data_IF_436849423725
#
_entry.id   IF_436849423725
#
_cell.length_a   1.000
_cell.length_b   1.000
_cell.length_c   1.000
_cell.angle_alpha   90.00
_cell.angle_beta   90.00
_cell.angle_gamma   90.00
#
_symmetry.space_group_name_H-M   'P 1'
#
loop_
_entity.id
_entity.type
_entity.pdbx_description
1 polymer ?
#
# COMPACT_ATOMS: atom_id res chain seq x y z
N UNK A 1 0.76 -16.31 -3.54
CA UNK A 1 -1.04 -16.17 -3.29
C UNK A 1 -1.57 -17.09 -2.55
N UNK A 2 -0.84 -18.34 -1.88
CA UNK A 2 -1.49 -19.03 -0.37
C UNK A 2 -1.62 -18.12 0.55
N UNK A 3 -0.99 -17.51 1.34
CA UNK A 3 -1.22 -16.41 2.37
C UNK A 3 -2.16 -15.22 1.62
N UNK A 4 -2.53 -14.85 1.16
CA UNK A 4 -3.41 -13.85 0.86
C UNK A 4 -4.46 -14.35 0.74
N UNK A 5 -5.06 -15.77 -0.19
CA UNK A 5 -6.11 -16.36 -0.11
C UNK A 5 -6.97 -16.70 1.54
N UNK A 6 -5.83 -16.91 2.41
CA UNK A 6 -6.29 -17.77 3.54
C UNK A 6 -6.80 -16.38 4.38
N UNK A 7 -6.26 -14.92 4.33
CA UNK A 7 -6.44 -13.94 4.85
C UNK A 7 -8.03 -13.70 4.64
N UNK A 8 -8.40 -14.23 2.98
CA UNK A 8 -9.41 -13.42 2.53
C UNK A 8 -10.51 -14.37 2.75
N UNK A 9 -10.40 -15.77 2.75
CA UNK A 9 -11.23 -16.80 3.39
C UNK A 9 -11.58 -16.32 4.89
N UNK A 10 -10.68 -15.98 5.75
CA UNK A 10 -10.73 -15.55 7.18
C UNK A 10 -11.73 -14.37 7.20
N UNK A 11 -11.41 -13.35 6.59
CA UNK A 11 -12.33 -12.41 6.26
C UNK A 11 -14.17 -12.43 6.17
N UNK A 12 -14.19 -13.41 5.39
CA UNK A 12 -15.13 -13.25 4.97
C UNK A 12 -16.16 -13.97 5.59
N UNK A 13 -15.25 -15.44 6.58
CA UNK A 13 -16.11 -16.36 7.58
C UNK A 13 -16.27 -15.33 8.43
N UNK A 14 -15.56 -14.08 8.79
CA UNK A 14 -15.58 -13.29 10.63
C UNK A 14 -17.35 -12.72 9.78
N UNK A 15 -17.10 -12.05 8.47
CA UNK A 15 -18.70 -11.08 7.75
C UNK A 15 -19.40 -12.12 8.33
N UNK A 16 -19.36 -13.40 7.90
CA UNK A 16 -20.19 -14.40 7.92
C UNK A 16 -20.89 -14.69 9.33
N UNK A 17 -19.68 -14.72 10.08
CA UNK A 17 -20.04 -15.12 11.39
C UNK A 17 -21.27 -14.22 12.47
N UNK A 18 -20.47 -12.51 11.69
CA UNK A 18 -21.39 -11.16 12.72
C UNK A 18 -22.58 -11.28 11.77
N UNK A 19 -22.73 -11.26 10.37
CA UNK A 19 -23.59 -11.17 10.32
C UNK A 19 -24.90 -12.40 10.36
N UNK A 20 -24.62 -13.87 10.24
CA UNK A 20 -25.17 -14.45 10.87
C UNK A 20 -25.84 -14.40 12.51
N UNK A 21 -25.13 -13.67 13.10
CA UNK A 21 -25.27 -13.71 14.73
C UNK A 21 -26.40 -12.26 14.20
N UNK A 22 -26.24 -10.98 14.12
CA UNK A 22 -27.12 -9.91 14.22
C UNK A 22 -28.46 -10.38 13.16
N UNK A 23 -28.31 -11.32 11.96
CA UNK A 23 -29.40 -11.44 11.44
C UNK A 23 -30.31 -12.53 11.68
N UNK A 24 -29.59 -13.66 12.26
CA UNK A 24 -30.43 -14.73 12.37
C UNK A 24 -31.04 -15.36 11.27
N UNK A 25 -30.54 -15.08 9.73
CA UNK A 25 -30.90 -16.06 8.47
C UNK A 25 -29.55 -16.14 8.14
N UNK A 26 -29.35 -17.49 7.71
CA UNK A 26 -28.19 -18.28 6.80
C UNK A 26 -28.13 -17.48 5.61
N UNK A 27 -29.02 -17.48 4.66
CA UNK A 27 -29.49 -17.24 2.99
C UNK A 27 -28.49 -15.89 3.23
N UNK A 28 -29.16 -14.96 3.83
CA UNK A 28 -28.98 -13.71 4.17
C UNK A 28 -27.43 -13.32 4.53
N UNK A 29 -27.11 -14.18 5.52
CA UNK A 29 -25.49 -13.77 6.30
C UNK A 29 -24.47 -14.34 5.17
N UNK A 30 -24.71 -15.31 4.32
CA UNK A 30 -23.85 -16.02 3.00
C UNK A 30 -24.18 -15.22 2.02
N UNK A 31 -25.28 -14.12 1.53
CA UNK A 31 -25.35 -13.37 0.08
C UNK A 31 -24.08 -12.38 0.79
N UNK A 32 -24.52 -11.64 2.21
CA UNK A 32 -23.42 -10.54 2.44
C UNK A 32 -22.45 -10.89 2.44
N UNK A 33 -22.00 -12.39 2.66
CA UNK A 33 -19.98 -12.59 2.80
C UNK A 33 -19.74 -12.75 1.74
N UNK A 34 -20.72 -13.49 0.79
CA UNK A 34 -19.70 -13.31 -0.67
C UNK A 34 -19.86 -12.07 -1.08
N UNK A 35 -20.52 -11.08 -1.54
CA UNK A 35 -20.79 -9.55 -1.87
C UNK A 35 -19.19 -9.19 -1.38
N UNK A 36 -19.22 -9.06 -0.42
CA UNK A 36 -18.28 -8.45 1.01
C UNK A 36 -17.04 -8.99 0.33
N UNK A 37 -16.69 -10.25 0.57
CA UNK A 37 -15.56 -11.08 0.00
C UNK A 37 -15.33 -10.80 -1.40
N UNK A 38 -16.14 -10.29 -2.62
CA UNK A 38 -15.71 -10.37 -3.39
C UNK A 38 -15.44 -8.62 -4.01
N UNK A 39 -15.81 -7.93 -3.24
CA UNK A 39 -15.36 -6.36 -2.63
C UNK A 39 -14.07 -6.52 -2.21
N UNK A 40 -13.49 -7.00 -1.36
CA UNK A 40 -12.59 -7.47 -0.45
C UNK A 40 -11.36 -7.82 -1.68
N UNK A 41 -11.52 -9.21 -2.11
CA UNK A 41 -10.44 -9.44 -3.59
C UNK A 41 -10.25 -8.41 -4.30
N UNK A 42 -11.53 -7.64 -4.97
CA UNK A 42 -10.98 -6.67 -5.67
C UNK A 42 -10.09 -5.62 -5.07
N UNK A 43 -9.29 -5.40 -3.88
CA UNK A 43 -8.76 -4.39 -3.32
C UNK A 43 -7.34 -4.86 -3.07
N UNK A 44 -7.11 -6.15 -3.75
CA UNK A 44 -5.71 -6.84 -3.67
C UNK A 44 -4.80 -6.12 -4.44
N UNK A 45 -5.13 -5.90 -6.17
CA UNK A 45 -4.34 -5.22 -6.36
C UNK A 45 -3.87 -4.21 -6.61
N UNK A 46 -4.60 -2.96 -5.59
CA UNK A 46 -4.83 -1.66 -5.49
C UNK A 46 -3.68 -1.79 -4.39
N UNK A 47 -3.80 -2.30 -3.35
CA UNK A 47 -2.97 -3.09 -2.15
C UNK A 47 -1.23 -3.38 -2.27
N UNK A 48 -1.35 -4.20 -3.69
CA UNK A 48 -0.23 -4.53 -4.22
C UNK A 48 0.43 -3.52 -5.14
N UNK A 49 0.05 -2.34 -5.86
CA UNK A 49 0.45 -1.64 -6.55
C UNK A 49 0.93 -0.40 -5.46
N UNK A 50 0.44 -0.03 -4.33
CA UNK A 50 0.99 0.88 -3.63
C UNK A 50 2.24 0.51 -2.50
N UNK A 51 1.78 -0.68 -2.54
CA UNK A 51 3.16 -1.36 -1.62
C UNK A 51 4.80 -1.20 -2.75
N UNK A 52 4.28 -1.96 -3.79
CA UNK A 52 5.48 -1.52 -4.69
C UNK A 52 5.95 -0.25 -5.31
N UNK A 53 4.91 0.65 -5.39
CA UNK A 53 5.49 2.39 -5.06
C UNK A 53 6.30 2.72 -4.11
N UNK A 54 6.03 2.48 -2.94
CA UNK A 54 6.96 2.62 -1.75
C UNK A 54 7.74 1.90 -1.58
N UNK A 55 7.92 0.54 -2.04
CA UNK A 55 8.90 -0.49 -2.75
C UNK A 55 10.20 0.24 -3.69
N UNK A 56 9.78 0.46 -4.77
CA UNK A 56 10.63 1.13 -5.72
C UNK A 56 10.99 2.37 -5.29
N UNK A 57 10.25 3.78 -5.10
CA UNK A 57 10.83 4.68 -4.05
C UNK A 57 11.87 4.41 -2.92
N UNK A 58 12.05 3.01 -1.98
CA UNK A 58 12.75 2.48 -0.81
C UNK A 58 14.45 2.44 -1.95
N UNK A 59 14.05 1.60 -2.65
CA UNK A 59 14.91 1.38 -3.60
C UNK A 59 16.06 1.77 -4.47
N UNK A 60 15.45 3.03 -5.27
CA UNK A 60 16.21 4.01 -5.54
C UNK A 60 16.73 5.08 -5.04
N UNK A 61 16.09 5.19 -3.35
CA UNK A 61 17.07 6.23 -2.49
C UNK A 61 17.94 4.76 -1.86
N UNK A 62 17.77 3.97 -1.71
CA UNK A 62 19.14 3.12 -1.42
C UNK A 62 20.08 3.10 -2.24
N UNK A 63 20.17 3.10 -3.33
CA UNK A 63 20.68 2.78 -4.65
C UNK A 63 21.71 3.96 -4.75
N UNK A 64 20.91 5.12 -4.68
CA UNK A 64 21.45 6.49 -4.76
C UNK A 64 21.91 7.09 -3.60
N UNK A 65 21.74 6.70 -2.43
CA UNK A 65 22.44 7.25 -1.03
C UNK A 65 23.57 6.27 -1.34
N UNK A 66 23.93 4.96 -1.48
CA UNK A 66 25.27 4.14 -1.03
C UNK A 66 26.15 4.43 -2.41
N UNK A 67 25.56 4.95 -3.93
CA UNK A 67 26.28 5.53 -4.66
C UNK A 67 27.02 6.53 -4.86
N UNK A 68 26.06 7.71 -4.45
CA UNK A 68 27.09 8.79 -3.54
C UNK A 68 27.68 8.61 -2.21
N UNK A 69 27.83 7.49 -1.47
CA UNK A 69 28.46 7.27 -0.69
C UNK A 69 29.88 7.28 -0.85
N UNK A 70 29.93 5.85 -2.04
CA UNK A 70 30.94 5.19 -2.55
C UNK A 70 31.58 5.92 -3.43
N UNK A 71 30.94 7.24 -4.19
CA UNK A 71 31.35 8.12 -5.08
C UNK A 71 32.72 9.14 -3.84
N UNK A 72 32.74 8.94 -3.14
CA UNK A 72 33.90 9.59 -2.16
C UNK A 72 34.95 8.90 -2.18
N UNK A 73 35.05 7.61 -2.68
CA UNK A 73 36.01 6.72 -2.54
C UNK A 73 36.64 6.48 -3.57
N UNK A 74 36.25 6.14 -4.86
CA UNK A 74 36.25 5.67 -6.39
C UNK A 74 35.88 7.65 -7.18
N UNK A 75 36.31 7.55 -8.57
CA UNK A 75 36.00 8.34 -9.69
C UNK A 75 35.21 7.11 -10.64
N UNK A 76 35.27 6.23 -10.48
CA UNK A 76 34.85 5.32 -11.16
C UNK A 76 33.62 4.65 -11.15
N UNK A 77 32.50 4.89 -11.70
CA UNK A 77 31.09 5.12 -11.86
C UNK A 77 30.85 3.26 -11.55
N UNK A 78 31.56 2.47 -12.32
CA UNK A 78 31.25 0.85 -12.20
C UNK A 78 31.82 -0.24 -11.10
N UNK A 79 33.04 0.77 -11.28
CA UNK A 79 33.16 0.76 -9.63
C UNK A 79 32.39 0.68 -8.12
N UNK A 80 32.33 1.76 -8.10
CA UNK A 80 31.60 2.69 -6.70
C UNK A 80 30.13 1.49 -6.65
N UNK A 81 29.52 1.10 -8.04
CA UNK A 81 28.31 0.07 -8.08
C UNK A 81 29.09 -1.12 -7.78
N UNK A 82 29.79 -1.93 -8.09
CA UNK A 82 30.61 -3.36 -7.92
C UNK A 82 30.84 -3.16 -6.05
N UNK A 83 31.19 -2.39 -5.80
CA UNK A 83 31.45 -2.30 -3.88
C UNK A 83 30.42 -1.72 -3.22
N UNK A 84 29.42 -1.47 -3.72
CA UNK A 84 27.88 -1.38 -3.46
C UNK A 84 27.05 -2.39 -3.49
N UNK A 85 27.00 -3.22 -4.92
CA UNK A 85 26.48 -4.30 -5.25
C UNK A 85 25.47 -5.56 -4.26
N UNK A 86 26.40 -6.07 -3.11
CA UNK A 86 26.08 -6.70 -2.63
C UNK A 86 24.81 -6.20 -1.38
N UNK A 87 24.71 -5.15 -1.17
CA UNK A 87 24.10 -4.07 0.21
C UNK A 87 22.74 -3.67 -1.07
N UNK A 88 22.81 -3.90 -2.31
CA UNK A 88 21.59 -3.42 -2.91
C UNK A 88 20.48 -4.05 -2.85
N UNK A 89 19.16 -3.66 -3.54
CA UNK A 89 17.91 -4.28 -3.57
C UNK A 89 18.34 -5.25 -4.61
N UNK A 90 17.73 -6.10 -5.11
CA UNK A 90 17.66 -7.31 -6.38
C UNK A 90 17.52 -6.57 -7.33
N UNK A 91 17.05 -5.70 -7.62
CA UNK A 91 16.66 -4.77 -9.11
C UNK A 91 17.69 -4.03 -9.29
N UNK A 92 18.36 -3.85 -8.48
CA UNK A 92 19.69 -3.45 -8.80
C UNK A 92 21.11 -4.05 -8.81
N UNK A 93 20.99 -5.53 -9.05
CA UNK A 93 22.07 -6.62 -8.73
C UNK A 93 22.53 -6.53 -10.01
N UNK A 94 23.31 -7.79 -10.42
CA UNK A 94 24.24 -8.55 -11.31
C UNK A 94 24.28 -7.35 -12.94
N UNK A 95 23.86 -5.77 -13.13
CA UNK A 95 24.84 -5.73 -14.33
C UNK A 95 25.77 -5.06 -14.67
N UNK A 96 26.21 -5.67 -15.93
CA UNK A 96 27.24 -5.96 -17.12
C UNK A 96 27.63 -4.84 -16.72
N UNK A 97 28.76 -4.62 -16.90
CA UNK A 97 29.85 -3.74 -16.90
C UNK A 97 30.20 -2.63 -17.73
N UNK A 98 29.85 -3.24 -19.28
CA UNK A 98 29.86 -2.84 -20.57
C UNK A 98 29.04 -2.31 -20.48
N UNK A 99 27.22 -2.65 -20.22
CA UNK A 99 26.37 -1.74 -20.54
C UNK A 99 25.48 -1.27 -19.17
N UNK A 100 26.16 -1.14 -18.18
CA UNK A 100 25.79 -0.86 -16.76
C UNK A 100 24.87 0.72 -16.52
N UNK A 101 25.20 1.95 -17.83
CA UNK A 101 24.69 2.72 -17.66
C UNK A 101 23.72 2.66 -18.50
N UNK A 102 23.57 2.03 -19.11
CA UNK A 102 22.12 1.67 -20.24
C UNK A 102 21.19 0.67 -19.37
N UNK A 103 21.63 0.06 -18.67
CA UNK A 103 20.70 -0.98 -17.80
C UNK A 103 20.18 -0.15 -16.60
N UNK A 104 20.58 0.62 -16.12
CA UNK A 104 20.17 1.41 -15.14
C UNK A 104 19.60 2.59 -15.21
N UNK A 105 19.42 2.88 -16.62
CA UNK A 105 18.58 4.04 -17.53
C UNK A 105 17.46 3.14 -17.76
N UNK A 106 17.34 2.07 -18.59
CA UNK A 106 16.40 0.86 -18.52
C UNK A 106 15.51 1.14 -17.16
N UNK A 107 16.04 0.69 -16.06
CA UNK A 107 15.72 0.09 -14.68
C UNK A 107 14.58 1.44 -14.22
N UNK A 108 15.35 2.86 -14.34
CA UNK A 108 15.04 3.87 -14.00
C UNK A 108 13.86 4.81 -14.76
N UNK A 109 13.51 3.88 -15.89
CA UNK A 109 12.46 4.33 -16.69
C UNK A 109 11.18 3.41 -16.43
N UNK A 110 11.11 2.15 -16.07
CA UNK A 110 10.85 1.16 -15.33
C UNK A 110 10.34 1.56 -14.31
N UNK A 111 11.05 2.29 -13.06
CA UNK A 111 10.48 2.47 -12.46
C UNK A 111 9.37 3.80 -12.09
N UNK A 112 9.92 4.67 -13.44
CA UNK A 112 9.00 5.73 -13.30
C UNK A 112 9.18 6.66 -12.66
N UNK A 113 10.17 6.84 -11.57
CA UNK A 113 10.36 8.04 -10.46
C UNK A 113 11.44 9.03 -11.44
N UNK A 114 10.51 10.34 -11.17
CA UNK A 114 11.87 11.56 -12.10
C UNK A 114 12.61 11.41 -11.38
N UNK A 115 13.07 11.36 -10.27
CA UNK A 115 14.41 11.76 -9.52
C UNK A 115 15.25 10.88 -9.94
N UNK A 116 14.83 9.44 -9.92
CA UNK A 116 15.67 8.53 -10.52
C UNK A 116 16.03 8.67 -11.70
N UNK A 117 15.51 8.66 -12.82
CA UNK A 117 15.56 9.50 -14.29
C UNK A 117 16.41 10.48 -14.77
N UNK A 118 16.11 11.37 -13.47
CA UNK A 118 17.60 12.31 -14.06
C UNK A 118 18.82 12.03 -13.29
N UNK A 119 18.61 11.43 -11.83
CA UNK A 119 19.96 11.01 -11.17
C UNK A 119 20.72 10.31 -12.13
N UNK A 120 19.74 8.89 -13.16
CA UNK A 120 20.84 7.95 -14.09
C UNK A 120 21.16 9.06 -14.77
N UNK A 121 20.68 10.07 -15.77
CA UNK A 121 20.98 10.51 -16.79
C UNK A 121 22.25 11.51 -16.26
N UNK A 122 21.72 12.08 -15.53
CA UNK A 122 23.33 13.03 -14.72
C UNK A 122 24.48 11.46 -14.39
N UNK A 123 24.42 10.54 -14.02
CA UNK A 123 25.45 9.43 -14.09
C UNK A 123 26.15 9.18 -15.64
N UNK A 124 25.07 9.46 -16.46
CA UNK A 124 25.66 9.17 -18.08
C UNK A 124 26.38 10.27 -18.42
N UNK A 125 25.97 11.77 -18.31
CA UNK A 125 27.26 12.76 -18.31
C UNK A 125 28.00 12.80 -17.60
N UNK A 126 28.12 12.23 -16.51
CA UNK A 126 28.97 12.25 -15.80
C UNK A 126 30.45 11.33 -16.21
N UNK A 127 29.75 10.46 -16.21
CA UNK A 127 30.51 8.88 -17.32
C UNK A 127 31.46 9.48 -18.64
N UNK A 128 30.26 10.31 -19.32
CA UNK A 128 30.89 10.41 -20.63
C UNK A 128 32.02 12.26 -20.66
N UNK A 129 31.41 13.33 -19.51
CA UNK A 129 32.25 14.62 -19.97
C UNK A 129 33.16 14.67 -18.34
N UNK A 130 33.25 13.66 -17.59
CA UNK A 130 33.58 13.89 -15.84
C UNK A 130 33.17 14.96 -15.33
N UNK A 131 33.66 15.44 -14.08
CA UNK A 131 33.06 16.93 -13.65
C UNK A 131 33.38 16.32 -11.97
N UNK A 132 32.29 17.75 -11.49
CA UNK A 132 32.17 17.28 -10.17
C UNK A 132 30.91 16.88 -10.07
N UNK A 133 31.11 15.17 -9.77
CA UNK A 133 30.14 14.34 -9.40
C UNK A 133 29.14 14.80 -8.30
N UNK A 134 29.48 15.63 -7.28
CA UNK A 134 28.59 15.54 -6.31
C UNK A 134 27.65 16.74 -6.66
N UNK A 135 28.37 17.98 -7.51
CA UNK A 135 27.76 19.13 -8.15
C UNK A 135 26.94 18.80 -8.66
N UNK A 136 26.78 17.69 -9.60
CA UNK A 136 26.04 17.27 -10.57
C UNK A 136 24.66 16.44 -10.33
N UNK A 137 24.70 15.60 -9.06
CA UNK A 137 24.20 14.56 -8.56
C UNK A 137 23.02 15.52 -7.49
N UNK A 138 23.34 16.60 -7.06
CA UNK A 138 23.17 17.26 -5.55
C UNK A 138 21.58 17.71 -6.02
N UNK A 139 20.82 17.89 -7.34
CA UNK A 139 19.97 18.64 -7.53
C UNK A 139 18.78 17.24 -7.35
N UNK A 140 19.24 16.28 -8.13
CA UNK A 140 18.48 14.45 -8.60
C UNK A 140 18.42 14.18 -7.13
N UNK A 141 19.47 13.91 -6.10
CA UNK A 141 19.73 13.00 -5.41
C UNK A 141 18.52 13.93 -4.12
N UNK A 142 18.61 15.28 -4.07
CA UNK A 142 17.51 16.05 -3.46
C UNK A 142 16.04 15.85 -3.46
N UNK A 143 16.09 15.57 -5.06
CA UNK A 143 14.51 14.99 -5.34
C UNK A 143 14.15 13.71 -4.96
N UNK A 144 15.05 12.74 -4.94
CA UNK A 144 14.63 11.34 -4.45
C UNK A 144 14.69 11.24 -3.12
N UNK A 145 15.34 11.97 -2.33
CA UNK A 145 14.91 12.21 -0.64
C UNK A 145 14.02 13.03 -0.64
N UNK A 146 13.58 14.19 -0.86
CA UNK A 146 12.56 14.68 -0.91
C UNK A 146 11.36 13.57 -1.19
N UNK A 147 11.13 13.25 -2.45
CA UNK A 147 10.13 12.25 -2.60
C UNK A 147 10.07 11.06 -1.28
N UNK A 148 11.51 10.10 -0.91
CA UNK A 148 11.44 9.46 0.30
C UNK A 148 10.47 9.78 1.22
N UNK A 149 11.04 11.16 2.05
CA UNK A 149 10.61 11.93 3.20
C UNK A 149 9.17 12.03 2.94
N UNK A 150 8.76 12.51 1.74
CA UNK A 150 7.27 13.01 1.81
C UNK A 150 6.55 12.12 1.83
N UNK A 151 6.85 10.47 0.86
CA UNK A 151 5.79 9.24 0.85
C UNK A 151 5.82 8.69 2.60
N UNK A 152 6.94 8.99 3.11
CA UNK A 152 7.17 8.42 4.63
C UNK A 152 6.32 9.21 5.43
N UNK A 153 6.42 10.58 5.30
CA UNK A 153 5.58 11.75 6.43
C UNK A 153 3.81 11.17 5.54
N UNK A 154 3.59 11.06 4.82
CA UNK A 154 1.80 10.86 4.27
C UNK A 154 1.86 9.38 4.84
N UNK A 155 2.53 8.41 4.37
CA UNK A 155 2.16 7.06 4.84
C UNK A 155 2.11 6.83 6.74
N UNK A 156 2.84 7.61 7.06
CA UNK A 156 2.22 8.09 8.53
C UNK A 156 0.83 8.67 9.07
N UNK A 157 0.89 9.87 8.24
CA UNK A 157 -0.46 10.81 8.47
C UNK A 157 -1.69 9.58 7.79
N UNK A 158 -1.42 8.87 6.62
CA UNK A 158 -2.45 8.43 6.37
C UNK A 158 -2.80 6.69 7.61
N UNK A 159 -2.14 6.08 7.77
CA UNK A 159 -1.94 5.04 8.89
C UNK A 159 -3.04 5.97 10.10
N UNK A 160 -2.52 6.72 10.50
CA UNK A 160 -2.90 7.90 11.55
C UNK A 160 -4.64 7.80 11.56
N UNK A 161 -5.18 8.08 10.21
CA UNK A 161 -6.45 8.62 9.48
C UNK A 161 -7.33 7.25 9.38
N UNK A 162 -6.72 6.52 8.92
CA UNK A 162 -7.01 4.75 8.92
C UNK A 162 -7.69 4.40 10.32
N UNK A 163 -7.15 4.49 11.35
CA UNK A 163 -7.19 3.57 12.41
C UNK A 163 -8.25 4.77 13.06
N UNK A 164 -8.07 5.85 12.94
CA UNK A 164 -9.37 6.87 13.45
C UNK A 164 -10.66 6.60 12.50
N UNK A 165 -10.94 6.15 11.40
CA UNK A 165 -12.10 5.35 10.88
C UNK A 165 -12.20 3.76 11.20
N UNK A 166 -10.88 3.62 11.25
CA UNK A 166 -11.48 2.02 11.45
C UNK A 166 -12.20 2.04 13.01
N UNK A 167 -11.59 2.66 13.88
CA UNK A 167 -12.40 2.21 15.48
C UNK A 167 -13.77 3.27 15.45
N UNK A 168 -13.79 3.75 14.62
CA UNK A 168 -15.86 4.34 14.34
C UNK A 168 -16.12 3.24 13.74
N UNK A 169 -15.63 2.48 13.05
CA UNK A 169 -16.48 1.10 12.18
C UNK A 169 -16.50 0.00 13.15
N UNK A 170 -15.57 -0.04 13.95
CA UNK A 170 -15.58 -1.14 15.31
C UNK A 170 -16.58 -0.86 16.54
N UNK A 171 -16.61 0.81 16.94
CA UNK A 171 -17.61 1.33 17.61
C UNK A 171 -19.30 0.56 17.22
N UNK A 172 -19.79 1.23 15.57
CA UNK A 172 -20.64 1.05 14.97
C UNK A 172 -21.04 -0.54 15.51
N UNK A 173 -19.83 -1.80 15.00
CA UNK A 173 -20.51 -2.78 14.99
C UNK A 173 -20.60 -3.33 16.27
N UNK A 174 -19.76 -2.66 17.57
CA UNK A 174 -19.90 -2.82 19.04
C UNK A 174 -21.20 -2.50 19.78
N UNK A 175 -21.77 -1.03 18.88
CA UNK A 175 -23.27 -0.21 19.12
C UNK A 175 -24.39 -1.64 19.13
N UNK A 176 -23.90 -2.50 17.44
CA UNK A 176 -25.05 -3.26 17.01
C UNK A 176 -25.02 -4.80 17.82
N UNK A 177 -23.75 -5.34 18.03
CA UNK A 177 -23.54 -6.25 19.55
C UNK A 177 -24.19 -5.84 20.80
N UNK A 178 -23.91 -5.22 21.40
CA UNK A 178 -24.48 -4.31 22.49
C UNK A 178 -25.64 -4.25 22.77
N UNK A 179 -26.95 -3.88 21.52
CA UNK A 179 -28.05 -3.95 21.25
C UNK A 179 -28.37 -5.43 20.80
N UNK A 180 -28.05 -6.26 20.27
CA UNK A 180 -28.40 -7.34 20.38
C UNK A 180 -28.47 -8.14 22.06
N UNK A 181 -26.97 -7.95 22.61
CA UNK A 181 -27.05 -8.62 24.13
C UNK A 181 -28.16 -7.93 25.03
N UNK A 182 -28.11 -6.45 24.73
CA UNK A 182 -28.73 -5.97 25.96
C UNK A 182 -29.97 -6.24 25.75
N UNK A 183 -30.69 -6.11 24.64
CA UNK A 183 -32.01 -6.14 24.22
C UNK A 183 -32.20 -7.65 24.00
N UNK A 184 -31.27 -8.96 24.14
CA UNK A 184 -31.72 -10.00 23.49
C UNK A 184 -33.13 -10.56 23.42
N UNK A 185 -34.42 -10.39 24.35
CA UNK A 185 -35.72 -11.09 23.97
C UNK A 185 -36.13 -10.73 22.97
N UNK A 186 -35.95 -8.83 22.95
CA UNK A 186 -37.06 -8.00 21.73
C UNK A 186 -36.06 -8.63 20.63
N UNK A 187 -34.56 -8.43 20.85
CA UNK A 187 -33.79 -9.02 19.54
C UNK A 187 -34.48 -9.97 18.71
N UNK A 188 -34.50 -11.06 19.44
CA UNK A 188 -35.08 -12.26 18.81
C UNK A 188 -35.89 -12.38 18.10
N UNK A 189 -36.88 -11.51 19.30
CA UNK A 189 -38.92 -11.66 18.77
C UNK A 189 -38.50 -10.96 17.34
N UNK A 190 -38.16 -9.92 17.12
CA UNK A 190 -37.98 -8.37 15.88
C UNK A 190 -37.33 -9.86 14.85
N UNK A 191 -35.94 -10.55 15.13
CA UNK A 191 -35.09 -11.66 14.24
C UNK A 191 -36.52 -12.59 13.61
N UNK A 192 -37.33 -12.77 13.71
CA UNK A 192 -37.95 -13.52 13.27
C UNK A 192 -38.92 -12.43 11.81
N UNK A 193 -38.84 -11.60 12.12
CA UNK A 193 -39.59 -10.91 11.15
C UNK A 193 -39.21 -10.92 9.93
N UNK A 194 -39.11 -10.53 8.64
CA UNK A 194 -38.34 -10.51 7.00
C UNK A 194 -38.22 -9.22 7.04
N UNK A 195 -38.95 -8.10 7.63
CA UNK A 195 -38.45 -6.75 7.50
C UNK A 195 -37.16 -6.46 8.06
N UNK A 196 -37.14 -6.94 9.72
CA UNK A 196 -36.34 -6.20 10.26
C UNK A 196 -34.83 -7.59 10.01
N UNK A 197 -34.98 -8.56 9.26
CA UNK A 197 -33.70 -9.09 8.84
C UNK A 197 -33.21 -8.39 7.80
N UNK A 198 -34.11 -8.02 6.67
CA UNK A 198 -33.67 -6.93 5.85
C UNK A 198 -33.05 -6.04 5.69
N UNK A 199 -34.09 -4.85 7.34
CA UNK A 199 -33.13 -3.92 7.40
C UNK A 199 -31.91 -3.73 7.98
N UNK A 200 -31.72 -5.09 8.89
CA UNK A 200 -29.96 -5.15 9.42
C UNK A 200 -29.24 -5.94 8.14
N UNK A 201 -29.59 -7.05 7.44
CA UNK A 201 -28.98 -7.14 5.77
C UNK A 201 -28.48 -5.59 5.15
N UNK A 202 -29.34 -4.24 4.93
CA UNK A 202 -29.26 -3.93 4.26
C UNK A 202 -27.55 -2.79 5.43
N UNK A 203 -28.39 -2.25 6.58
CA UNK A 203 -27.06 -1.75 7.58
C UNK A 203 -26.03 -2.36 7.64
N UNK A 204 -25.71 -3.45 7.52
CA UNK A 204 -24.39 -4.43 7.44
C UNK A 204 -23.64 -3.84 6.56
N UNK A 205 -24.08 -4.32 5.36
CA UNK A 205 -24.20 -3.89 3.60
C UNK A 205 -23.61 -2.99 3.51
N UNK A 206 -24.67 -1.88 4.13
CA UNK A 206 -24.18 -0.21 3.45
C UNK A 206 -22.55 -0.18 4.48
N UNK A 207 -22.39 -0.79 5.76
CA UNK A 207 -21.24 -0.49 6.38
C UNK A 207 -19.75 -0.93 5.94
N UNK A 208 -20.00 -2.01 5.58
CA UNK A 208 -19.04 -3.03 5.35
C UNK A 208 -18.78 -2.54 3.58
N UNK A 209 -19.57 -2.08 3.21
CA UNK A 209 -18.86 -1.87 2.06
C UNK A 209 -18.74 -0.37 1.89
N UNK A 210 -18.67 0.58 2.72
CA UNK A 210 -17.94 2.03 3.11
C UNK A 210 -16.49 1.86 3.60
N UNK A 211 -16.59 0.54 5.06
CA UNK A 211 -15.40 0.62 5.25
C UNK A 211 -14.82 0.18 3.59
N UNK A 212 -14.64 -0.75 3.25
CA UNK A 212 -14.02 -1.38 1.75
C UNK A 212 -13.89 -0.22 1.17
N UNK A 213 -14.48 0.94 0.61
CA UNK A 213 -14.32 2.07 0.06
C UNK A 213 -13.36 3.33 0.75
N UNK A 214 -13.46 3.06 2.21
CA UNK A 214 -12.72 3.80 2.85
C UNK A 214 -11.46 3.40 2.26
N UNK A 215 -10.69 1.94 2.66
CA UNK A 215 -9.51 0.85 2.64
C UNK A 215 -9.14 1.41 1.46
N UNK A 216 -9.98 1.32 0.09
CA UNK A 216 -9.77 2.27 -0.98
C UNK A 216 -9.09 3.11 -1.52
N UNK A 217 -9.76 4.39 -1.02
CA UNK A 217 -9.66 5.55 -0.91
C UNK A 217 -8.01 5.88 -0.03
N UNK A 218 -8.07 5.29 0.73
CA UNK A 218 -6.56 5.02 1.56
C UNK A 218 -5.53 4.97 0.82
N UNK A 219 -5.44 3.69 0.04
CA UNK A 219 -4.60 2.95 -1.31
C UNK A 219 -4.66 3.61 -2.47
N UNK A 220 -5.63 4.23 -2.35
CA UNK A 220 -5.59 5.32 -3.88
C UNK A 220 -5.21 7.25 -3.50
N UNK A 221 -4.54 6.91 -2.57
CA UNK A 221 -4.28 8.34 -1.63
C UNK A 221 -5.46 9.50 -1.73
N UNK A 222 -6.32 8.95 -1.55
CA UNK A 222 -7.21 9.76 -1.79
C UNK A 222 -8.49 10.59 -0.52
N UNK A 223 -7.45 10.18 0.37
CA UNK A 223 -8.30 11.04 1.74
C UNK A 223 -8.48 12.20 2.06
N UNK A 224 -9.78 12.76 1.62
CA UNK A 224 -10.26 14.00 1.90
C UNK A 224 -9.49 14.58 3.32
N UNK A 225 -8.88 15.82 2.83
CA UNK A 225 -8.11 16.72 4.02
C UNK A 225 -6.75 16.20 3.92
N UNK A 226 -6.14 15.93 3.40
CA UNK A 226 -3.96 15.57 3.79
C UNK A 226 -3.49 16.50 2.38
N UNK A 227 -4.35 17.68 1.59
CA UNK A 227 -3.78 18.01 0.86
C UNK A 227 -3.85 19.90 1.80
#
# INVERSE_FOLDING_TARGET
MKKNNVFFIGLSLLVFGISLFLISNIILSLILACIIGIIIYRLIPIIKQDNLKYLKINHAYKFCTYFNMQMFSTTNIYEAYKNIEENLPDDFKNFDGNDFTNQLLSLAEEYALNGLSLYCKTLVLYSNQGGDFFKMTNSSFHLIQNTKIYYEKLKAQKKTRLFEILTLYLLWLFVLLFLKLGLASYFDQMSKTIEFQLGMFFILLIGFTSLALTIKAYYHNQIKGLN
#
